data_IF_072195436497
#
_entry.id   IF_072195436497
#
_cell.length_a   1.000
_cell.length_b   1.000
_cell.length_c   1.000
_cell.angle_alpha   90.00
_cell.angle_beta   90.00
_cell.angle_gamma   90.00
#
_symmetry.space_group_name_H-M   'P 1'
#
loop_
_entity.id
_entity.type
_entity.pdbx_description
1 polymer ?
#
# COMPACT_ATOMS: atom_id res chain seq x y z
N UNK A 1 29.60 -10.48 60.42
CA UNK A 1 29.52 -10.97 58.94
C UNK A 1 28.38 -10.66 58.24
N UNK A 2 28.42 -8.92 57.48
CA UNK A 2 26.86 -8.49 57.05
C UNK A 2 27.31 -8.94 55.31
N UNK A 3 26.41 -9.19 55.08
CA UNK A 3 26.35 -9.49 53.66
C UNK A 3 25.29 -8.82 53.31
N UNK A 4 25.88 -7.44 52.41
CA UNK A 4 25.17 -6.90 51.16
C UNK A 4 24.20 -7.47 50.30
N UNK A 5 23.08 -6.86 50.00
CA UNK A 5 22.14 -7.32 49.03
C UNK A 5 22.56 -6.97 47.54
N UNK A 6 23.08 -7.35 46.96
CA UNK A 6 22.94 -7.09 45.45
C UNK A 6 21.89 -6.62 44.40
N UNK A 7 22.31 -4.73 44.24
CA UNK A 7 20.83 -4.09 44.03
C UNK A 7 20.90 -4.67 42.45
N UNK A 8 19.85 -5.46 41.61
CA UNK A 8 20.00 -5.76 40.71
C UNK A 8 19.27 -4.39 39.50
N UNK A 9 20.04 -3.69 38.64
CA UNK A 9 19.68 -2.91 38.26
C UNK A 9 18.06 -3.83 37.24
N UNK A 10 17.53 -2.23 37.12
CA UNK A 10 16.27 -2.43 36.41
C UNK A 10 16.42 -2.94 34.74
N UNK A 11 16.14 -4.14 34.03
CA UNK A 11 16.56 -4.09 32.63
C UNK A 11 16.31 -3.01 32.00
N UNK A 12 17.06 -2.32 31.24
CA UNK A 12 16.80 -1.61 29.67
C UNK A 12 15.24 -1.95 28.91
N UNK A 13 14.27 -1.99 29.14
CA UNK A 13 13.29 -1.82 28.26
C UNK A 13 13.92 -1.27 26.88
N UNK A 14 13.54 -1.75 25.79
CA UNK A 14 13.75 -0.74 24.16
C UNK A 14 12.71 -0.10 24.38
N UNK A 15 13.03 1.51 24.69
CA UNK A 15 11.97 2.49 24.81
C UNK A 15 12.18 2.58 23.15
N UNK A 16 10.62 2.43 22.35
CA UNK A 16 10.20 2.42 21.30
C UNK A 16 10.38 4.39 21.52
N UNK A 17 10.70 4.94 20.51
CA UNK A 17 10.14 6.09 20.31
C UNK A 17 8.78 6.96 20.15
N UNK A 18 8.55 7.62 20.99
CA UNK A 18 7.14 7.87 21.18
C UNK A 18 6.10 9.13 19.39
N UNK A 19 6.99 8.60 18.81
CA UNK A 19 6.60 8.81 17.81
C UNK A 19 6.16 7.21 17.09
N UNK A 20 7.16 6.57 17.11
CA UNK A 20 6.65 4.76 16.46
C UNK A 20 5.83 4.53 17.29
N UNK A 21 5.14 4.49 18.63
CA UNK A 21 4.08 4.03 18.76
C UNK A 21 3.07 4.74 18.56
N UNK A 22 2.70 5.69 18.04
CA UNK A 22 1.73 6.89 17.71
C UNK A 22 1.22 6.23 16.14
N UNK A 23 2.56 6.07 15.44
CA UNK A 23 2.34 5.24 14.18
C UNK A 23 1.67 3.91 14.52
N UNK A 24 2.42 3.07 15.26
CA UNK A 24 1.89 1.53 15.19
C UNK A 24 0.54 1.54 15.58
N UNK A 25 -0.31 2.43 16.82
CA UNK A 25 -1.42 2.89 17.04
C UNK A 25 -2.87 3.14 16.22
N UNK A 26 -2.37 4.24 15.43
CA UNK A 26 -2.97 4.68 13.69
C UNK A 26 -2.73 3.07 12.70
N UNK A 27 -2.21 2.88 12.72
CA UNK A 27 -1.89 1.40 12.08
C UNK A 27 -2.57 0.61 12.22
N UNK A 28 -2.69 -0.12 13.66
CA UNK A 28 -3.79 -1.09 14.11
C UNK A 28 -5.14 -0.73 13.75
N UNK A 29 -5.81 0.94 14.57
CA UNK A 29 -7.33 1.77 14.37
C UNK A 29 -7.47 1.43 12.94
N UNK A 30 -6.40 1.45 11.98
CA UNK A 30 -6.99 1.87 10.34
C UNK A 30 -7.11 -0.03 9.78
N UNK A 31 -5.90 -0.85 10.48
CA UNK A 31 -6.68 -1.74 10.15
C UNK A 31 -7.91 -2.54 10.57
N UNK A 32 -8.56 -2.17 11.73
CA UNK A 32 -9.65 -2.54 12.37
C UNK A 32 -10.56 -2.02 11.88
N UNK A 33 -11.10 -0.36 11.13
CA UNK A 33 -12.24 0.09 10.67
C UNK A 33 -11.76 -0.37 8.99
N UNK A 34 -11.19 -0.66 8.52
CA UNK A 34 -10.90 -0.49 7.19
C UNK A 34 -10.78 -2.39 6.58
N UNK A 35 -10.51 -3.08 7.71
CA UNK A 35 -10.30 -4.69 7.29
C UNK A 35 -9.34 -5.06 6.44
N UNK A 36 -8.33 -4.00 6.87
CA UNK A 36 -6.91 -3.82 5.92
C UNK A 36 -6.39 -4.76 6.65
N UNK A 37 -5.46 -6.09 6.13
CA UNK A 37 -4.11 -6.43 7.42
C UNK A 37 -3.40 -5.69 7.51
N UNK A 38 -2.75 -5.74 9.08
CA UNK A 38 -2.10 -4.73 9.77
C UNK A 38 -0.78 -5.14 9.41
N UNK A 39 -0.45 -6.15 9.21
CA UNK A 39 1.38 -6.37 8.91
C UNK A 39 1.67 -5.79 7.20
N UNK A 40 0.02 -5.99 6.42
CA UNK A 40 0.09 -5.36 4.97
C UNK A 40 0.57 -3.64 5.12
N UNK A 41 -0.36 -3.02 6.00
CA UNK A 41 -0.06 -1.55 6.12
C UNK A 41 1.66 -1.22 6.75
N UNK A 42 1.72 -1.74 8.00
CA UNK A 42 3.20 -2.06 8.30
C UNK A 42 4.23 -2.20 7.84
N UNK A 43 4.33 -2.98 6.93
CA UNK A 43 5.43 -3.16 6.04
C UNK A 43 5.25 -2.34 5.05
N UNK A 44 4.20 -1.77 4.25
CA UNK A 44 3.61 -0.57 3.58
C UNK A 44 4.70 0.34 3.56
N UNK A 45 4.08 1.11 4.79
CA UNK A 45 4.78 2.39 5.33
C UNK A 45 6.25 2.51 6.08
N UNK A 46 6.55 1.40 6.45
CA UNK A 46 7.96 1.07 6.65
C UNK A 46 8.87 1.32 5.32
N UNK A 47 8.39 0.27 4.36
CA UNK A 47 8.99 0.18 2.85
C UNK A 47 9.20 1.92 2.28
N UNK A 48 7.37 2.45 2.52
CA UNK A 48 7.84 4.07 1.50
C UNK A 48 8.53 5.12 2.20
N UNK A 49 8.11 5.53 4.05
CA UNK A 49 8.93 6.37 4.80
C UNK A 49 9.73 5.49 5.58
N UNK A 50 9.94 4.42 6.02
CA UNK A 50 11.04 3.53 7.17
C UNK A 50 9.92 4.44 8.87
N UNK A 51 8.56 4.55 8.72
CA UNK A 51 7.60 4.83 9.32
C UNK A 51 7.62 6.59 10.11
N UNK A 52 7.76 6.85 8.92
CA UNK A 52 8.36 8.86 9.34
C UNK A 52 6.96 9.27 8.38
N UNK A 53 6.26 9.76 9.65
CA UNK A 53 4.92 10.26 8.99
C UNK A 53 5.04 12.08 8.49
N UNK A 54 6.38 12.28 8.38
CA UNK A 54 6.46 13.70 8.06
C UNK A 54 7.62 13.87 6.79
N UNK A 55 7.97 12.26 6.40
CA UNK A 55 8.37 12.33 4.88
C UNK A 55 7.70 12.50 3.80
N UNK A 56 8.64 13.12 2.84
CA UNK A 56 8.73 14.12 2.00
C UNK A 56 9.74 13.84 0.69
N UNK A 57 9.12 13.27 -0.46
CA UNK A 57 10.22 12.91 -1.44
C UNK A 57 10.68 14.31 -2.31
N UNK A 58 12.01 14.18 -2.92
CA UNK A 58 12.61 15.62 -2.99
C UNK A 58 11.99 15.87 -4.60
N UNK A 59 11.35 15.03 -5.36
CA UNK A 59 11.24 15.26 -6.53
C UNK A 59 9.79 15.04 -6.88
N UNK A 60 8.56 14.72 -6.23
CA UNK A 60 6.92 14.44 -6.45
C UNK A 60 7.08 15.14 -5.65
N UNK A 61 6.01 14.64 -5.54
CA UNK A 61 4.47 15.24 -4.09
C UNK A 61 4.33 14.22 -3.50
N UNK A 62 5.10 13.30 -3.40
CA UNK A 62 4.78 11.92 -2.48
C UNK A 62 5.23 12.55 -0.62
N UNK A 63 4.31 12.39 0.02
CA UNK A 63 4.19 12.59 1.07
C UNK A 63 3.35 11.76 2.23
N UNK A 64 4.16 11.58 3.65
CA UNK A 64 3.93 10.98 4.35
C UNK A 64 4.08 9.96 4.70
N UNK A 65 3.20 8.72 5.66
CA UNK A 65 3.55 7.07 6.04
C UNK A 65 3.64 6.88 4.96
N UNK A 66 2.95 7.13 3.64
CA UNK A 66 2.43 5.99 2.58
C UNK A 66 2.63 6.73 1.60
N UNK A 67 3.48 7.50 1.45
CA UNK A 67 3.92 8.65 0.32
C UNK A 67 2.90 8.94 -0.37
N UNK A 68 1.45 9.12 0.13
CA UNK A 68 0.78 9.51 -0.79
C UNK A 68 0.93 10.68 -1.99
N UNK A 69 0.56 10.57 -3.25
CA UNK A 69 0.85 11.74 -4.18
C UNK A 69 -0.13 12.60 -4.05
N UNK A 70 -0.59 13.84 -4.47
CA UNK A 70 -1.43 14.55 -4.50
C UNK A 70 -2.73 14.31 -5.16
N UNK A 71 -2.77 13.93 -6.24
CA UNK A 71 -4.15 13.04 -6.90
C UNK A 71 -4.67 11.92 -6.12
N UNK A 72 -3.99 10.60 -5.54
CA UNK A 72 -4.33 9.69 -4.55
C UNK A 72 -4.62 9.96 -3.71
N UNK A 73 -4.59 11.49 -3.40
CA UNK A 73 -5.14 11.37 -2.00
C UNK A 73 -6.16 11.99 -2.24
N UNK A 74 -6.21 13.28 -2.89
CA UNK A 74 -7.76 14.07 -3.15
C UNK A 74 -8.68 13.09 -3.86
N UNK A 75 -8.60 12.16 -4.52
CA UNK A 75 -9.43 10.94 -4.67
C UNK A 75 -9.78 10.01 -3.54
N UNK A 76 -8.71 9.73 -3.07
CA UNK A 76 -8.96 8.65 -1.61
C UNK A 76 -10.13 9.06 -0.86
N UNK A 77 -9.85 11.10 -0.38
CA UNK A 77 -10.58 11.54 0.55
C UNK A 77 -11.68 11.76 0.13
N UNK A 78 -12.07 12.35 -1.19
CA UNK A 78 -13.27 12.25 -2.39
C UNK A 78 -13.88 10.88 -1.69
N UNK A 79 -13.68 9.64 -2.20
CA UNK A 79 -14.28 9.04 -1.31
C UNK A 79 -14.45 8.06 -0.24
N UNK A 80 -13.78 8.06 0.23
CA UNK A 80 -13.61 7.31 1.77
C UNK A 80 -13.82 8.88 2.90
N UNK A 81 -13.76 9.80 2.60
CA UNK A 81 -13.74 11.15 3.50
C UNK A 81 -14.34 11.14 4.67
N UNK A 82 -15.50 10.88 3.53
CA UNK A 82 -16.90 10.85 4.75
C UNK A 82 -17.55 10.02 5.77
N UNK A 83 -16.92 8.72 5.52
CA UNK A 83 -17.18 7.59 6.26
C UNK A 83 -16.11 7.98 7.16
N UNK A 84 -15.25 8.43 7.39
CA UNK A 84 -13.85 9.28 8.66
C UNK A 84 -14.37 10.60 9.20
N UNK A 85 -15.44 11.36 9.08
CA UNK A 85 -15.28 12.21 9.77
C UNK A 85 -15.19 13.37 8.71
N UNK A 86 -14.20 13.20 7.78
CA UNK A 86 -13.57 14.23 6.94
C UNK A 86 -14.84 14.76 5.63
N UNK A 87 -15.94 14.56 5.88
CA UNK A 87 -17.16 14.94 5.03
C UNK A 87 -17.03 16.04 4.39
N UNK A 88 -16.70 17.29 5.14
CA UNK A 88 -16.59 18.86 4.48
C UNK A 88 -14.98 18.64 3.45
N UNK A 89 -14.29 17.80 3.77
CA UNK A 89 -13.19 17.77 2.66
C UNK A 89 -13.57 17.03 1.28
N UNK A 90 -14.38 16.01 1.70
CA UNK A 90 -14.35 15.31 0.51
C UNK A 90 -15.29 16.08 -0.28
N UNK A 91 -16.58 16.85 0.46
CA UNK A 91 -17.46 18.05 -0.35
C UNK A 91 -16.58 19.05 -1.36
N UNK A 92 -15.28 19.34 -0.36
CA UNK A 92 -14.52 20.66 -1.05
C UNK A 92 -14.07 19.99 -2.69
N UNK A 93 -13.55 18.55 -2.58
CA UNK A 93 -12.84 18.26 -3.60
C UNK A 93 -13.96 17.73 -4.84
N UNK A 94 -13.86 18.34 -5.83
CA UNK A 94 -14.45 17.99 -7.22
C UNK A 94 -13.93 17.40 -7.87
N UNK A 95 -14.05 16.54 -9.00
CA UNK A 95 -13.89 15.83 -9.73
C UNK A 95 -14.05 16.50 -11.62
N UNK A 96 -12.83 17.03 -12.11
CA UNK A 96 -12.98 17.52 -13.69
C UNK A 96 -13.32 16.55 -14.32
N UNK A 97 -13.46 17.31 -15.71
CA UNK A 97 -14.02 16.31 -17.37
C UNK A 97 -12.88 15.05 -17.59
N UNK A 98 -11.35 15.74 -17.43
CA UNK A 98 -10.23 15.16 -17.54
C UNK A 98 -10.05 13.91 -16.22
N UNK A 99 -11.03 13.60 -15.55
CA UNK A 99 -10.76 12.51 -14.15
C UNK A 99 -9.86 12.91 -12.98
N UNK A 100 -9.39 14.55 -13.09
CA UNK A 100 -8.06 15.24 -12.25
C UNK A 100 -8.94 15.63 -10.91
N UNK A 101 -8.88 15.30 -9.78
CA UNK A 101 -9.07 15.99 -8.63
C UNK A 101 -8.95 17.76 -8.06
N UNK A 102 -9.81 18.34 -8.08
CA UNK A 102 -9.34 19.90 -7.60
C UNK A 102 -9.89 20.04 -6.45
N UNK A 103 -9.08 21.33 -6.36
CA UNK A 103 -10.02 22.25 -4.42
C UNK A 103 -9.82 23.48 -5.03
N UNK A 104 -11.10 24.15 -5.10
CA UNK A 104 -11.31 25.42 -5.62
C UNK A 104 -10.55 26.59 -4.34
N UNK A 105 -10.60 26.13 -3.62
CA UNK A 105 -9.65 26.99 -2.46
C UNK A 105 -8.79 26.72 -1.69
N UNK A 106 -7.74 27.39 -1.80
CA UNK A 106 -6.46 27.19 -1.84
C UNK A 106 -6.07 26.54 -0.32
N UNK A 107 -6.61 27.58 0.90
CA UNK A 107 -6.39 27.40 1.82
C UNK A 107 -7.38 25.39 2.34
N UNK A 108 -8.29 25.62 1.77
CA UNK A 108 -8.78 24.28 2.15
C UNK A 108 -7.33 22.95 1.26
N UNK A 109 -7.72 23.53 0.27
CA UNK A 109 -7.05 22.20 -0.21
C UNK A 109 -5.44 22.07 0.27
N UNK A 110 -4.67 22.92 1.15
CA UNK A 110 -3.58 23.19 2.20
C UNK A 110 -3.79 22.31 3.00
N UNK A 111 -5.21 22.51 3.50
CA UNK A 111 -5.02 21.93 4.85
C UNK A 111 -6.20 19.92 4.60
N UNK A 112 -6.35 19.77 3.72
CA UNK A 112 -6.67 18.28 3.14
C UNK A 112 -5.19 17.67 3.29
N UNK A 113 -4.48 18.39 2.35
CA UNK A 113 -2.92 18.10 1.67
C UNK A 113 -2.02 17.70 3.18
N UNK A 114 -2.32 18.74 3.82
CA UNK A 114 -1.61 18.59 5.46
C UNK A 114 -1.64 17.40 5.77
N UNK A 115 -3.28 16.69 5.99
CA UNK A 115 -3.67 15.27 6.53
C UNK A 115 -2.53 14.16 6.28
N UNK A 116 -1.50 13.88 5.24
CA UNK A 116 -1.10 13.06 4.57
C UNK A 116 0.09 13.25 5.85
N UNK A 117 0.57 13.61 6.30
CA UNK A 117 1.43 14.15 7.37
C UNK A 117 0.76 13.71 9.04
N UNK A 118 -0.59 13.56 8.76
CA UNK A 118 -1.53 12.97 10.55
C UNK A 118 -1.19 11.26 10.47
N UNK A 119 -0.58 10.79 10.85
CA UNK A 119 -0.66 9.28 10.59
C UNK A 119 -1.54 8.06 10.78
N UNK A 120 -2.52 9.08 11.93
CA UNK A 120 -3.79 8.78 12.07
C UNK A 120 -4.74 8.34 10.56
N UNK A 121 -4.98 9.63 9.70
CA UNK A 121 -5.60 10.24 8.69
C UNK A 121 -5.25 9.17 7.30
N UNK A 122 -3.59 9.02 7.13
CA UNK A 122 -3.12 8.55 6.19
C UNK A 122 -3.00 6.74 6.36
N UNK A 123 -3.10 6.33 7.41
CA UNK A 123 -3.44 4.94 7.73
C UNK A 123 -4.51 4.78 6.99
N UNK A 124 -5.71 5.19 7.94
CA UNK A 124 -7.44 4.95 7.88
C UNK A 124 -7.30 5.49 5.60
N UNK A 125 -6.92 6.05 5.32
CA UNK A 125 -6.38 7.03 3.84
C UNK A 125 -5.68 5.21 3.13
N UNK A 126 -5.02 5.37 3.62
CA UNK A 126 -4.10 3.79 3.06
C UNK A 126 -4.94 2.52 3.47
N UNK A 127 -5.36 2.17 4.49
CA UNK A 127 -6.56 1.32 4.78
C UNK A 127 -7.58 0.96 3.82
N UNK A 128 -8.37 2.23 3.67
CA UNK A 128 -10.07 2.20 2.63
C UNK A 128 -9.45 1.73 0.77
N UNK A 129 -8.21 2.88 0.82
CA UNK A 129 -7.80 2.62 -0.74
C UNK A 129 -7.27 0.80 -0.88
N UNK A 130 -6.57 0.48 -0.03
CA UNK A 130 -5.59 -0.63 -0.36
C UNK A 130 -7.49 -1.92 -0.04
N UNK A 131 -8.46 -1.84 0.70
CA UNK A 131 -9.63 -2.91 0.84
C UNK A 131 -10.70 -2.44 -0.33
N UNK A 132 -10.32 -1.08 -0.95
CA UNK A 132 -10.92 -1.02 -2.15
C UNK A 132 -10.41 -1.84 -3.54
N UNK A 133 -8.84 -1.55 -3.39
CA UNK A 133 -8.10 -2.26 -4.94
C UNK A 133 -8.21 -4.02 -4.41
N UNK A 134 -8.20 -4.33 -3.23
CA UNK A 134 -8.88 -5.14 -2.75
C UNK A 134 -10.41 -6.05 -3.65
N UNK A 135 -10.70 -5.78 -3.20
CA UNK A 135 -12.20 -5.33 -3.61
C UNK A 135 -12.55 -5.84 -5.37
N UNK A 136 -12.30 -4.67 -5.92
CA UNK A 136 -11.51 -4.69 -7.79
C UNK A 136 -11.12 -6.01 -8.27
N UNK A 137 -9.53 -6.09 -7.28
CA UNK A 137 -9.09 -7.37 -7.77
C UNK A 137 -9.63 -8.72 -7.46
N UNK A 138 -10.42 -9.08 -6.80
CA UNK A 138 -11.40 -10.02 -6.41
C UNK A 138 -12.36 -10.15 -7.14
N UNK A 139 -13.32 -9.08 -7.70
CA UNK A 139 -14.32 -9.15 -8.51
C UNK A 139 -13.68 -9.54 -9.95
N UNK A 140 -12.22 -8.91 -9.91
CA UNK A 140 -11.84 -9.31 -11.45
C UNK A 140 -11.10 -10.57 -11.89
N UNK A 141 -10.72 -11.30 -10.45
CA UNK A 141 -9.84 -12.76 -10.86
C UNK A 141 -11.05 -13.74 -10.30
N UNK A 142 -12.09 -13.51 -9.87
CA UNK A 142 -13.42 -14.60 -9.07
C UNK A 142 -12.32 -15.01 -7.68
N UNK A 143 -11.45 -14.74 -7.43
CA UNK A 143 -11.24 -15.25 -5.98
C UNK A 143 -10.63 -14.40 -4.66
N UNK A 144 -10.28 -14.77 -3.89
CA UNK A 144 -9.39 -13.67 -2.81
C UNK A 144 -8.17 -13.69 -3.59
N UNK A 145 -7.67 -12.42 -3.03
CA UNK A 145 -6.13 -11.58 -3.11
C UNK A 145 -5.23 -11.79 -2.05
N UNK A 146 -4.06 -12.77 -2.14
CA UNK A 146 -2.91 -12.42 -1.49
C UNK A 146 -2.24 -11.05 -0.96
N UNK A 147 -1.68 -10.99 0.16
CA UNK A 147 -0.46 -9.54 -0.01
C UNK A 147 0.39 -9.50 -1.05
N UNK A 148 0.59 -10.29 -1.13
CA UNK A 148 1.65 -10.49 -2.55
C UNK A 148 1.23 -9.68 -3.79
N UNK A 149 0.02 -10.23 -4.21
CA UNK A 149 -0.63 -9.82 -5.39
C UNK A 149 -1.40 -8.54 -5.24
N UNK A 150 -1.51 -7.43 -3.82
CA UNK A 150 -1.95 -6.46 -3.52
C UNK A 150 -0.38 -5.73 -3.75
N UNK A 151 0.82 -6.21 -3.05
CA UNK A 151 1.83 -5.48 -3.92
C UNK A 151 2.06 -5.46 -4.86
N UNK A 152 1.71 -6.30 -5.85
CA UNK A 152 1.87 -6.18 -7.22
C UNK A 152 0.92 -5.18 -7.78
N UNK A 153 -0.17 -5.31 -7.52
CA UNK A 153 -1.17 -3.68 -7.67
C UNK A 153 -0.98 -2.65 -7.33
N UNK A 154 0.11 -2.23 -5.65
CA UNK A 154 0.82 -1.50 -5.39
C UNK A 154 1.95 -1.07 -6.50
N UNK A 155 2.60 -2.09 -6.53
CA UNK A 155 3.95 -1.75 -8.05
C UNK A 155 3.83 -1.21 -9.07
N UNK A 156 2.24 -1.89 -9.86
CA UNK A 156 2.28 -1.59 -11.21
C UNK A 156 0.46 -0.97 -11.41
N UNK A 157 -0.13 -0.58 -10.83
CA UNK A 157 -1.35 -0.25 -10.69
C UNK A 157 -2.43 -1.59 -10.78
N UNK A 158 -3.24 -1.51 -10.26
CA UNK A 158 -4.47 -2.77 -10.33
C UNK A 158 -4.78 -3.25 -11.31
N UNK A 159 -5.43 -2.60 -12.24
CA UNK A 159 -5.05 -3.04 -13.61
C UNK A 159 -4.36 -4.05 -14.78
N UNK A 160 -3.28 -3.34 -14.30
CA UNK A 160 -1.74 -4.16 -14.86
C UNK A 160 -1.73 -5.48 -13.51
N UNK A 161 -1.48 -5.29 -12.55
CA UNK A 161 -1.61 -6.67 -12.19
C UNK A 161 -2.61 -7.12 -12.19
N UNK A 162 -3.76 -7.37 -12.31
CA UNK A 162 -4.64 -8.20 -12.64
C UNK A 162 -4.42 -8.98 -13.91
N UNK A 163 -4.29 -7.93 -15.24
CA UNK A 163 -3.52 -8.72 -16.36
C UNK A 163 -2.09 -9.49 -16.58
N UNK A 164 -1.20 -8.99 -14.87
CA UNK A 164 -0.06 -9.92 -14.68
C UNK A 164 -0.08 -11.16 -14.19
N UNK A 165 -1.41 -11.53 -13.42
CA UNK A 165 -2.11 -12.58 -12.62
C UNK A 165 -2.54 -13.53 -13.84
N UNK A 166 -3.40 -12.81 -14.42
CA UNK A 166 -4.21 -13.63 -15.34
C UNK A 166 -3.12 -14.20 -16.65
N UNK A 167 -2.13 -13.39 -16.63
CA UNK A 167 -1.24 -13.86 -17.71
C UNK A 167 -0.11 -15.13 -16.63
N UNK A 168 0.05 -14.67 -15.92
CA UNK A 168 0.85 -16.05 -15.32
C UNK A 168 0.22 -17.17 -15.43
N UNK A 169 -0.87 -17.24 -15.34
CA UNK A 169 -2.17 -18.25 -15.23
C UNK A 169 -2.08 -19.12 -16.35
N UNK A 170 -2.56 -18.17 -17.75
CA UNK A 170 -2.45 -18.63 -18.72
C UNK A 170 -1.29 -18.52 -19.72
N UNK A 171 -0.38 -17.57 -19.13
CA UNK A 171 1.30 -17.94 -20.17
C UNK A 171 2.55 -17.94 -19.39
N UNK A 172 2.17 -18.21 -18.62
CA UNK A 172 3.64 -18.46 -17.33
C UNK A 172 4.76 -18.17 -18.28
N UNK A 173 5.28 -18.54 -19.56
CA UNK A 173 6.40 -18.05 -19.92
C UNK A 173 6.56 -17.17 -20.99
N UNK A 174 5.38 -16.23 -21.21
CA UNK A 174 5.42 -14.75 -21.85
C UNK A 174 6.49 -13.94 -21.29
N UNK A 175 7.04 -12.93 -22.28
CA UNK A 175 7.65 -11.75 -22.00
C UNK A 175 6.97 -10.68 -20.66
N UNK A 176 7.86 -10.96 -19.72
CA UNK A 176 6.71 -9.72 -19.02
C UNK A 176 7.38 -8.49 -19.31
N UNK A 177 8.26 -7.79 -19.88
CA UNK A 177 8.95 -6.72 -19.95
C UNK A 177 7.63 -6.27 -21.62
N UNK A 178 7.82 -7.33 -22.15
CA UNK A 178 6.80 -7.20 -23.93
C UNK A 178 5.08 -6.66 -23.68
N UNK A 179 4.85 -7.04 -21.89
CA UNK A 179 3.37 -7.28 -21.78
C UNK A 179 3.36 -5.79 -21.04
N UNK A 180 4.32 -5.03 -20.27
CA UNK A 180 5.14 -4.22 -19.45
C UNK A 180 6.00 -3.17 -19.53
N UNK A 181 6.26 -2.78 -20.85
CA UNK A 181 7.09 -2.06 -21.35
C UNK A 181 7.45 -0.81 -20.68
N UNK A 182 6.76 0.08 -20.06
CA UNK A 182 6.71 1.03 -19.08
C UNK A 182 7.83 0.43 -17.96
N UNK A 183 6.70 -0.28 -16.89
CA UNK A 183 6.88 -1.38 -15.97
C UNK A 183 8.87 -1.60 -16.37
N UNK A 184 9.09 -2.40 -17.27
CA UNK A 184 10.11 -3.21 -17.85
C UNK A 184 11.20 -1.77 -17.75
N UNK A 185 10.98 -0.72 -18.64
CA UNK A 185 11.96 0.08 -18.71
C UNK A 185 12.46 0.93 -17.40
N UNK A 186 11.49 1.12 -16.97
CA UNK A 186 11.88 2.32 -15.40
C UNK A 186 12.41 0.94 -13.92
N UNK A 187 12.40 -0.27 -14.38
CA UNK A 187 12.48 -1.61 -13.25
C UNK A 187 13.51 -2.87 -13.82
N UNK A 188 14.42 -2.40 -15.19
CA UNK A 188 15.22 -3.44 -15.25
C UNK A 188 15.99 -4.63 -14.51
N UNK A 189 15.95 -4.72 -13.36
CA UNK A 189 16.13 -5.36 -12.54
C UNK A 189 15.16 -6.19 -12.30
N UNK A 190 14.11 -5.73 -12.00
CA UNK A 190 13.02 -6.66 -11.55
C UNK A 190 12.63 -7.57 -13.23
N UNK A 191 12.90 -6.88 -14.24
CA UNK A 191 12.09 -7.56 -15.68
C UNK A 191 13.14 -8.28 -16.34
N UNK A 192 14.48 -8.37 -16.11
CA UNK A 192 15.74 -8.74 -16.79
C UNK A 192 16.55 -9.49 -15.82
N UNK A 193 17.10 -10.48 -16.24
CA UNK A 193 18.11 -11.18 -15.70
C UNK A 193 19.33 -11.66 -16.75
N UNK A 194 20.53 -10.86 -16.58
CA UNK A 194 21.82 -11.20 -17.54
C UNK A 194 21.20 -10.82 -18.85
N UNK A 195 20.40 -9.83 -19.11
CA UNK A 195 20.03 -9.05 -19.88
C UNK A 195 18.64 -10.06 -21.02
N UNK A 196 18.33 -11.00 -20.46
CA UNK A 196 17.12 -11.15 -21.00
C UNK A 196 16.44 -11.04 -20.16
N UNK A 197 14.56 -11.25 -20.96
CA UNK A 197 13.34 -10.40 -20.36
C UNK A 197 13.23 -12.02 -19.51
N UNK A 198 12.65 -11.63 -18.26
CA UNK A 198 12.10 -12.63 -17.50
C UNK A 198 10.78 -13.04 -18.11
N UNK A 199 10.17 -14.27 -17.22
CA UNK A 199 8.40 -14.16 -18.06
C UNK A 199 7.99 -13.69 -16.39
N UNK A 200 6.91 -13.89 -16.98
CA UNK A 200 5.70 -13.40 -16.43
C UNK A 200 5.57 -14.12 -14.94
N UNK A 201 5.51 -15.43 -15.22
CA UNK A 201 5.55 -16.19 -13.67
C UNK A 201 6.46 -15.32 -12.59
N UNK A 202 7.97 -15.18 -13.51
CA UNK A 202 9.26 -15.19 -12.46
C UNK A 202 9.06 -14.01 -12.08
N UNK A 203 8.45 -12.97 -12.83
CA UNK A 203 8.53 -11.46 -11.98
C UNK A 203 7.36 -11.31 -11.22
N UNK A 204 6.18 -11.97 -11.69
CA UNK A 204 5.06 -12.12 -10.60
C UNK A 204 5.34 -12.99 -9.20
N UNK A 205 6.00 -13.86 -9.13
CA UNK A 205 6.94 -14.57 -8.42
C UNK A 205 7.61 -13.52 -7.31
N UNK A 206 8.70 -12.77 -8.02
CA UNK A 206 9.53 -12.25 -7.46
C UNK A 206 9.06 -11.01 -6.83
N UNK A 207 7.66 -10.52 -7.00
CA UNK A 207 7.25 -9.41 -6.30
C UNK A 207 6.49 -9.58 -5.11
N UNK A 208 5.39 -10.93 -5.73
CA UNK A 208 5.07 -11.43 -4.84
C UNK A 208 5.55 -11.32 -2.94
N UNK A 209 6.98 -12.62 -3.38
CA UNK A 209 7.41 -12.79 -2.35
C UNK A 209 8.06 -12.07 -1.38
N UNK A 210 8.09 -10.71 -1.61
CA UNK A 210 8.66 -9.25 -1.21
C UNK A 210 7.35 -9.35 -0.26
N UNK A 211 6.30 -9.75 0.21
CA UNK A 211 4.90 -9.27 0.65
C UNK A 211 4.23 -11.03 1.48
N UNK A 212 5.43 -11.94 1.40
CA UNK A 212 4.98 -13.66 1.62
C UNK A 212 5.80 -13.69 2.19
N UNK A 213 6.91 -13.70 3.04
CA UNK A 213 8.11 -14.18 3.44
C UNK A 213 7.63 -13.69 5.13
N UNK A 214 8.33 -14.52 6.00
CA UNK A 214 8.43 -13.61 7.69
C UNK A 214 9.34 -12.32 7.38
N UNK A 215 8.37 -11.50 6.94
CA UNK A 215 9.20 -10.12 7.27
C UNK A 215 9.59 -9.46 8.19
N UNK A 216 10.18 -8.39 8.47
CA UNK A 216 10.24 -7.83 10.08
C UNK A 216 9.02 -7.17 10.15
N UNK A 217 8.25 -7.17 9.60
CA UNK A 217 6.50 -6.82 10.38
C UNK A 217 6.37 -8.07 10.74
N UNK A 218 6.31 -9.60 10.77
CA UNK A 218 6.03 -10.23 11.51
C UNK A 218 6.94 -10.51 12.50
N UNK A 219 7.79 -10.16 12.72
CA UNK A 219 8.59 -9.80 13.92
C UNK A 219 8.29 -8.69 14.94
N UNK A 220 7.92 -7.90 14.14
CA UNK A 220 7.23 -6.74 14.80
C UNK A 220 5.76 -6.91 15.19
N UNK A 221 5.13 -7.54 14.80
CA UNK A 221 3.85 -8.63 14.83
C UNK A 221 3.99 -9.04 16.25
N UNK A 222 5.24 -9.90 16.18
CA UNK A 222 4.82 -10.78 17.54
C UNK A 222 5.86 -9.71 18.56
N UNK A 223 6.57 -8.79 18.51
CA UNK A 223 7.10 -7.96 19.54
C UNK A 223 5.65 -6.94 19.50
N UNK A 224 4.66 -6.62 19.36
CA UNK A 224 3.36 -6.12 19.51
C UNK A 224 2.01 -6.77 20.55
N UNK A 225 2.12 -7.94 20.16
CA UNK A 225 1.34 -8.52 20.74
C UNK A 225 2.05 -9.21 22.40
N UNK A 226 3.29 -9.28 22.30
CA UNK A 226 3.82 -9.32 23.55
C UNK A 226 3.35 -8.36 24.38
N UNK A 227 2.80 -7.29 23.96
CA UNK A 227 2.38 -5.90 25.21
C UNK A 227 1.43 -6.19 26.03
N UNK A 228 0.52 -6.97 25.53
CA UNK A 228 -0.90 -7.56 26.40
C UNK A 228 -0.24 -8.48 27.53
N UNK A 229 -0.33 -7.80 28.87
CA UNK A 229 -0.82 -8.54 29.98
C UNK A 229 1.32 -9.02 30.50
N UNK A 230 1.53 -8.27 31.62
CA UNK A 230 2.52 -8.70 32.72
C UNK A 230 2.24 -10.13 33.13
N UNK A 231 2.49 -11.44 32.97
CA UNK A 231 2.37 -12.48 33.73
C UNK A 231 3.67 -12.82 33.90
N UNK A 232 4.27 -12.49 35.06
CA UNK A 232 5.60 -13.06 35.34
C UNK A 232 6.23 -14.51 34.66
N UNK A 233 7.52 -14.71 34.48
CA UNK A 233 7.72 -15.83 34.21
C UNK A 233 9.87 -15.42 34.39
N UNK A 234 10.09 -16.42 35.24
CA UNK A 234 11.48 -16.27 35.70
C UNK A 234 12.22 -17.37 34.06
N UNK A 235 13.39 -16.72 34.87
CA UNK A 235 14.57 -17.61 34.11
C UNK A 235 14.94 -18.05 32.25
N UNK A 236 15.65 -17.95 31.70
CA UNK A 236 16.07 -18.39 30.62
C UNK A 236 17.71 -17.82 30.47
N UNK A 237 18.87 -17.94 30.26
CA UNK A 237 20.62 -17.51 30.15
C UNK A 237 20.53 -17.07 28.48
N UNK A 238 21.01 -15.56 29.41
CA UNK A 238 22.11 -14.78 27.60
C UNK A 238 22.89 -15.75 26.94
N UNK A 239 22.49 -15.51 25.73
CA UNK A 239 23.71 -15.74 24.57
C UNK A 239 23.52 -13.96 23.77
N UNK A 240 23.84 -13.39 23.99
CA UNK A 240 24.21 -11.80 23.18
C UNK A 240 24.84 -12.70 21.78
N UNK A 241 24.31 -12.47 21.18
CA UNK A 241 24.86 -12.52 19.48
C UNK A 241 25.05 -11.19 19.33
N UNK A 242 26.22 -10.24 18.59
CA UNK A 242 25.87 -9.51 18.26
C UNK A 242 25.60 -9.08 17.07
N UNK A 243 24.54 -8.14 17.03
CA UNK A 243 23.68 -7.29 16.27
C UNK A 243 24.66 -6.40 15.14
N UNK A 244 25.14 -6.51 13.53
CA UNK A 244 25.72 -5.75 12.96
C UNK A 244 24.45 -4.64 12.70
N UNK A 245 25.00 -3.90 12.23
CA UNK A 245 24.17 -2.51 12.72
C UNK A 245 23.26 -2.66 10.96
N UNK A 246 21.92 -1.95 11.40
CA UNK A 246 21.02 -1.56 10.49
C UNK A 246 20.86 -0.52 8.81
N UNK A 247 21.90 -0.23 8.98
CA UNK A 247 22.43 0.78 8.03
C UNK A 247 22.54 0.14 6.69
N UNK A 248 22.68 -0.74 6.28
CA UNK A 248 23.08 -1.59 4.96
C UNK A 248 21.92 -1.91 4.16
N UNK A 249 20.71 -2.08 4.34
CA UNK A 249 19.33 -2.03 3.98
C UNK A 249 18.53 -1.77 4.08
N UNK A 250 19.02 -0.43 4.29
CA UNK A 250 18.32 1.02 3.97
C UNK A 250 18.55 1.65 2.68
N UNK A 251 19.49 1.28 2.07
CA UNK A 251 19.67 1.72 0.59
C UNK A 251 19.30 1.16 -0.82
N UNK A 252 18.81 -0.29 -0.52
CA UNK A 252 18.13 -0.73 -1.47
C UNK A 252 16.27 -0.42 -2.16
N UNK A 253 15.77 0.39 -0.46
CA UNK A 253 14.75 0.34 -0.60
C UNK A 253 14.07 1.32 -0.99
N UNK A 254 15.40 2.45 -1.16
CA UNK A 254 14.66 3.80 -1.68
C UNK A 254 14.88 4.29 -3.31
N UNK A 255 14.69 2.85 -3.68
CA UNK A 255 14.59 3.56 -5.68
C UNK A 255 13.55 3.21 -6.34
N UNK A 256 12.53 2.78 -5.32
CA UNK A 256 11.35 2.13 -6.18
C UNK A 256 10.00 3.14 -5.64
N UNK A 257 10.29 3.54 -4.65
CA UNK A 257 9.54 4.96 -4.16
C UNK A 257 8.61 6.00 -5.30
N UNK A 258 9.99 6.28 -5.60
CA UNK A 258 9.93 7.92 -6.94
C UNK A 258 9.11 6.90 -8.03
N UNK A 259 9.48 6.28 -8.68
CA UNK A 259 9.37 5.47 -9.99
C UNK A 259 7.65 4.69 -9.87
N UNK A 260 7.29 4.29 -8.70
CA UNK A 260 5.63 3.98 -8.35
C UNK A 260 4.85 5.64 -8.70
N UNK A 261 5.39 6.73 -7.89
CA UNK A 261 4.33 7.87 -8.09
C UNK A 261 4.19 8.57 -9.18
N UNK A 262 4.94 7.77 -10.24
CA UNK A 262 5.38 8.63 -11.94
C UNK A 262 4.81 7.67 -12.40
N UNK A 263 4.38 6.63 -12.24
CA UNK A 263 3.88 5.64 -13.14
C UNK A 263 1.93 5.43 -12.46
N UNK A 264 1.76 5.87 -11.34
CA UNK A 264 0.33 6.48 -10.73
C UNK A 264 -0.66 7.58 -11.13
N UNK A 265 0.87 8.51 -11.80
CA UNK A 265 0.54 9.66 -12.16
C UNK A 265 0.04 9.92 -13.48
N UNK A 266 0.71 8.67 -14.10
CA UNK A 266 0.07 8.46 -15.67
C UNK A 266 -0.71 7.80 -16.15
N UNK A 267 -1.89 7.20 -15.20
CA UNK A 267 -2.82 6.54 -15.33
C UNK A 267 -3.92 6.95 -15.69
N UNK A 268 -4.78 7.03 -16.45
CA UNK A 268 -6.39 7.44 -16.25
C UNK A 268 -6.83 7.07 -15.82
N UNK A 269 -7.87 7.97 -14.58
CA UNK A 269 -8.92 7.25 -13.58
C UNK A 269 -9.55 5.95 -14.27
N UNK A 270 -9.76 5.19 -13.21
CA UNK A 270 -11.00 3.86 -13.64
C UNK A 270 -11.80 4.54 -13.99
N UNK A 271 -12.15 4.24 -15.32
CA UNK A 271 -13.95 4.65 -14.99
C UNK A 271 -14.66 3.56 -14.45
N UNK A 272 -15.94 4.14 -13.69
CA UNK A 272 -16.48 3.69 -12.77
C UNK A 272 -17.18 2.88 -13.03
N UNK A 273 -17.22 1.04 -12.84
CA UNK A 273 -17.41 -0.13 -13.82
C UNK A 273 -18.64 -0.56 -13.14
N UNK A 274 -19.58 0.28 -12.37
CA UNK A 274 -20.77 -0.08 -12.10
C UNK A 274 -21.66 0.61 -13.06
N UNK A 275 -21.84 1.49 -14.14
CA UNK A 275 -21.93 1.78 -15.15
C UNK A 275 -22.32 1.19 -16.62
N UNK A 276 -21.53 0.40 -16.76
CA UNK A 276 -21.13 -0.36 -18.01
C UNK A 276 -22.21 -1.40 -18.23
N UNK A 277 -22.67 -2.09 -17.15
CA UNK A 277 -23.81 -2.72 -17.52
C UNK A 277 -25.40 -3.36 -17.86
N UNK A 278 -25.70 -1.70 -17.90
CA UNK A 278 -27.06 -1.67 -18.35
C UNK A 278 -27.54 -1.57 -19.91
N UNK A 279 -26.46 -1.34 -20.55
CA UNK A 279 -26.85 -1.29 -21.82
C UNK A 279 -26.69 -1.79 -22.91
N UNK A 280 -27.03 -3.39 -22.73
CA UNK A 280 -26.83 -4.18 -23.91
C UNK A 280 -28.46 -4.86 -24.08
N UNK A 281 -29.28 -4.09 -24.48
CA UNK A 281 -30.84 -4.74 -24.65
C UNK A 281 -30.29 -4.76 -26.05
N UNK A 282 -30.96 -6.22 -26.89
CA UNK A 282 -30.91 -6.31 -28.60
C UNK A 282 -32.17 -5.48 -28.96
N UNK A 283 -31.98 -4.86 -29.88
CA UNK A 283 -32.84 -3.90 -30.61
C UNK A 283 -33.91 -5.17 -31.26
N UNK A 284 -34.56 -5.34 -31.09
CA UNK A 284 -35.36 -6.39 -32.30
C UNK A 284 -35.94 -5.62 -33.45
N UNK A 285 -35.15 -5.30 -34.29
CA UNK A 285 -36.04 -5.18 -35.80
C UNK A 285 -37.23 -5.01 -36.02
N UNK A 286 -38.30 -4.71 -35.68
CA UNK A 286 -39.38 -4.48 -36.26
C UNK A 286 -39.71 -4.08 -37.59
N UNK A 287 -39.72 -5.79 -38.32
CA UNK A 287 -39.97 -5.08 -39.97
C UNK A 287 -41.52 -5.07 -40.19
N UNK A 288 -41.88 -3.78 -40.18
CA UNK A 288 -43.26 -3.75 -40.69
C UNK A 288 -43.05 -3.48 -42.73
N UNK A 289 -43.86 -4.99 -42.41
CA UNK A 289 -44.40 -5.22 -44.22
C UNK A 289 -45.70 -4.21 -44.73
N UNK A 290 -45.32 -3.48 -45.62
CA UNK A 290 -46.36 -1.98 -45.86
C UNK A 290 -46.77 -3.13 -47.16
N UNK A 291 -48.01 -3.74 -47.24
CA UNK A 291 -48.79 -3.94 -48.61
C UNK A 291 -49.32 -2.97 -49.13
N UNK A 292 -49.27 -2.77 -50.34
CA UNK A 292 -50.13 -2.06 -51.47
C UNK A 292 -49.62 -0.47 -51.80
#
# INVERSE_FOLDING_TARGET
MHTNPTTVAPGLRPTIPPNTENVLSALRRAADETGTDFGYLLTTAMRESSLNPKAQAATSSATGLFQFIEQTWLGTMKQHGSEHGFGSYADAITVGNNGRYTVADAAMKQEILALRKDPTTAALMAGEMTSQVRGDMEAALGRGVSAGELYVAHFLGPKAAINMIKAAEATPKASAADMFPAAASANRSIFYAGGQAKSVASVLASLTSKHGGTTVGDTMMAAAETVVEPKAVADAPAQMRAVTPFNHMVEQATILAPIMVQLLASLDPMPNLAASVLDDEPQLRRTSGGLI
#
